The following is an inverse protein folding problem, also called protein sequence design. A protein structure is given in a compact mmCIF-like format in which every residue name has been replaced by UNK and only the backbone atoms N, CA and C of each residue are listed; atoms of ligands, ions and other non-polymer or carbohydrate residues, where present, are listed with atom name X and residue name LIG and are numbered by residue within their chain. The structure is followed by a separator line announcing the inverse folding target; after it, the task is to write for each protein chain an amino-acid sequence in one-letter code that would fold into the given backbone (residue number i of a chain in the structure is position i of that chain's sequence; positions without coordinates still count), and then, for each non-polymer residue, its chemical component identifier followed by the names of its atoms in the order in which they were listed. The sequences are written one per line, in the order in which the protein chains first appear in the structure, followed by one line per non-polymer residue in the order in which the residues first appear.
data_IF_672526557482
#
_entry.id   IF_672526557482
#
_cell.length_a   1.000
_cell.length_b   1.000
_cell.length_c   1.000
_cell.angle_alpha   90.00
_cell.angle_beta   90.00
_cell.angle_gamma   90.00
#
_symmetry.space_group_name_H-M   'P 1'
#
loop_
_entity.id
_entity.type
_entity.pdbx_description
1 polymer ?
#
# COMPACT_ATOMS: atom_id res chain seq x y z
N UNK A 1 27.74 16.26 -18.61
CA UNK A 1 26.84 15.44 -17.75
C UNK A 1 26.44 16.23 -16.28
N UNK A 2 25.18 16.95 -17.06
CA UNK A 2 25.09 17.53 -15.59
C UNK A 2 23.12 16.78 -15.12
N UNK A 3 23.18 17.76 -13.39
CA UNK A 3 22.20 17.37 -13.12
C UNK A 3 21.07 16.16 -12.52
N UNK A 4 21.70 15.27 -12.49
CA UNK A 4 20.95 14.05 -11.16
C UNK A 4 20.84 14.53 -10.35
N UNK A 5 21.87 14.73 -9.45
CA UNK A 5 21.88 14.56 -8.08
C UNK A 5 21.02 15.76 -7.10
N UNK A 6 21.05 16.91 -7.91
CA UNK A 6 19.61 18.16 -7.14
C UNK A 6 18.27 17.13 -7.04
N UNK A 7 17.70 16.87 -8.35
CA UNK A 7 16.53 15.83 -8.39
C UNK A 7 16.14 14.90 -7.04
N UNK A 8 16.80 14.26 -7.40
CA UNK A 8 16.82 12.98 -6.01
C UNK A 8 17.12 13.41 -5.23
N UNK A 9 17.76 13.99 -4.42
CA UNK A 9 17.80 14.99 -2.77
C UNK A 9 16.74 15.49 -2.81
N UNK A 10 16.23 16.31 -3.91
CA UNK A 10 15.13 17.49 -3.84
C UNK A 10 13.82 16.21 -3.55
N UNK A 11 13.71 15.27 -4.29
CA UNK A 11 12.71 14.64 -4.16
C UNK A 11 12.87 13.90 -2.59
N UNK A 12 13.89 13.22 -1.87
CA UNK A 12 14.15 12.54 -0.81
C UNK A 12 13.50 13.87 0.25
N UNK A 13 13.70 14.88 0.29
CA UNK A 13 13.43 16.18 1.36
C UNK A 13 11.71 16.48 1.14
N UNK A 14 11.55 16.66 0.18
CA UNK A 14 10.31 17.45 -0.03
C UNK A 14 9.31 16.34 -0.26
N UNK A 15 9.16 15.16 -0.81
CA UNK A 15 8.43 13.93 -0.72
C UNK A 15 8.75 12.81 -0.08
N UNK A 16 9.90 12.11 0.17
CA UNK A 16 9.98 11.24 0.94
C UNK A 16 9.97 11.12 2.42
N UNK A 17 10.74 12.00 3.27
CA UNK A 17 10.79 12.62 4.53
C UNK A 17 9.25 12.83 4.67
N UNK A 18 8.71 13.48 4.06
CA UNK A 18 7.47 13.96 4.48
C UNK A 18 6.23 13.14 4.59
N UNK A 19 6.29 12.14 3.11
CA UNK A 19 5.54 10.91 3.43
C UNK A 19 5.61 9.87 4.71
N UNK A 20 7.11 10.31 5.21
CA UNK A 20 7.59 9.03 6.48
C UNK A 20 6.88 9.80 7.80
N UNK A 21 6.81 11.16 7.81
CA UNK A 21 6.03 11.86 8.71
C UNK A 21 4.70 11.62 9.10
N UNK A 22 4.12 12.06 7.66
CA UNK A 22 2.74 11.66 7.87
C UNK A 22 1.72 10.79 7.51
N UNK A 23 2.67 10.12 6.71
CA UNK A 23 2.26 8.36 6.70
C UNK A 23 1.13 7.68 7.96
N UNK A 24 1.28 7.48 8.78
CA UNK A 24 0.87 6.92 9.98
C UNK A 24 -0.38 7.44 10.56
N UNK A 25 -0.78 8.60 10.48
CA UNK A 25 -1.72 9.84 10.36
C UNK A 25 -2.83 9.69 9.44
N UNK A 26 -2.14 9.76 8.35
CA UNK A 26 -2.86 9.68 7.16
C UNK A 26 -3.75 7.83 6.97
N UNK A 27 -2.64 7.41 7.29
CA UNK A 27 -3.19 5.93 7.30
C UNK A 27 -4.38 5.42 8.83
N UNK A 28 -4.61 6.37 9.47
CA UNK A 28 -4.95 6.21 10.62
C UNK A 28 -6.77 6.58 10.33
N UNK A 29 -6.92 7.39 9.36
CA UNK A 29 -7.86 8.63 8.96
C UNK A 29 -8.38 8.03 7.72
N UNK A 30 -8.21 7.20 7.12
CA UNK A 30 -8.28 6.41 5.92
C UNK A 30 -8.20 5.22 5.57
N UNK A 31 -9.07 4.38 6.61
CA UNK A 31 -8.74 2.63 6.82
C UNK A 31 -9.84 2.35 6.15
N UNK A 32 -11.11 2.62 5.48
CA UNK A 32 -11.71 2.39 4.65
C UNK A 32 -11.21 2.45 3.14
N UNK A 33 -11.82 0.91 2.74
CA UNK A 33 -12.31 1.37 1.20
C UNK A 33 -12.87 2.11 0.55
N UNK A 34 -11.99 2.65 -0.77
CA UNK A 34 -13.64 3.32 -1.45
C UNK A 34 -14.75 2.48 -2.00
N UNK A 35 -15.81 2.98 -2.24
CA UNK A 35 -16.71 2.19 -2.35
C UNK A 35 -17.16 1.30 -3.81
N UNK A 36 -16.09 2.24 -4.54
CA UNK A 36 -15.84 1.37 -5.73
C UNK A 36 -14.79 0.86 -6.36
N UNK A 37 -13.62 0.74 -5.41
CA UNK A 37 -12.92 -0.33 -5.27
C UNK A 37 -12.89 -1.37 -4.89
N UNK A 38 -14.21 -1.66 -3.23
CA UNK A 38 -14.82 -2.20 -2.69
C UNK A 38 -15.84 -3.45 -3.79
N UNK A 39 -16.36 -2.79 -4.32
CA UNK A 39 -17.41 -2.98 -5.52
C UNK A 39 -16.70 -3.81 -6.67
N UNK A 40 -15.38 -3.60 -7.39
CA UNK A 40 -14.13 -3.96 -7.96
C UNK A 40 -14.48 -5.28 -7.76
N UNK A 41 -13.35 -4.95 -6.34
CA UNK A 41 -12.85 -6.88 -6.02
C UNK A 41 -13.71 -7.28 -5.11
N UNK A 42 -14.48 -7.41 -4.90
CA UNK A 42 -16.01 -8.55 -4.29
C UNK A 42 -16.65 -8.83 -6.01
N UNK A 43 -16.35 -7.95 -7.16
CA UNK A 43 -16.83 -9.01 -8.70
C UNK A 43 -16.19 -9.42 -8.86
N UNK A 44 -14.60 -9.78 -8.55
CA UNK A 44 -13.64 -10.69 -8.67
C UNK A 44 -14.37 -12.27 -8.39
N UNK A 45 -14.11 -13.13 -9.67
CA UNK A 45 -14.28 -14.39 -9.26
C UNK A 45 -12.85 -15.03 -8.33
N UNK A 46 -13.16 -16.47 -7.08
CA UNK A 46 -12.69 -16.74 -6.84
C UNK A 46 -11.49 -17.62 -7.65
N UNK A 47 -10.22 -17.55 -7.06
CA UNK A 47 -9.37 -17.24 -7.49
C UNK A 47 -8.35 -16.11 -8.32
N UNK A 48 -8.99 -15.80 -8.78
CA UNK A 48 -8.54 -14.36 -9.29
C UNK A 48 -7.15 -13.82 -8.92
N UNK A 49 -6.35 -13.49 -9.84
CA UNK A 49 -4.50 -13.08 -9.41
C UNK A 49 -4.76 -11.72 -9.74
N UNK A 50 -4.12 -10.47 -8.71
CA UNK A 50 -4.19 -8.65 -8.54
C UNK A 50 -3.25 -8.96 -7.93
N UNK A 51 -2.69 -7.76 -8.52
CA UNK A 51 -1.15 -6.53 -8.03
C UNK A 51 -1.53 -5.67 -7.39
N UNK A 52 -1.71 -4.92 -6.25
CA UNK A 52 -1.70 -3.85 -5.43
C UNK A 52 -0.60 -3.04 -5.47
N UNK A 53 -0.46 -2.31 -6.51
CA UNK A 53 0.88 -1.47 -5.95
C UNK A 53 0.61 0.06 -5.67
N UNK A 54 1.28 0.03 -4.80
CA UNK A 54 1.34 1.13 -4.05
C UNK A 54 0.26 0.98 -2.59
N UNK A 55 0.42 -0.21 -2.01
CA UNK A 55 -0.91 -0.33 -1.51
C UNK A 55 -1.06 0.30 -0.14
N UNK A 56 -0.32 0.70 0.68
CA UNK A 56 -0.14 1.61 1.55
C UNK A 56 0.15 0.76 3.14
N UNK A 57 -1.46 0.78 3.41
CA UNK A 57 -1.10 0.17 4.72
C UNK A 57 -2.47 -1.47 4.50
N UNK A 58 -2.52 -1.68 2.86
CA UNK A 58 -3.12 -2.75 2.40
C UNK A 58 -4.57 -2.80 2.94
N UNK A 59 -5.01 -2.33 2.86
CA UNK A 59 -7.14 -1.77 3.58
C UNK A 59 -7.62 -2.82 2.35
N UNK A 60 -7.35 -2.46 1.14
CA UNK A 60 -7.59 -3.36 -0.25
C UNK A 60 -7.63 -5.19 -0.07
N UNK A 61 -6.77 -5.40 0.76
CA UNK A 61 -6.02 -7.10 0.42
C UNK A 61 -7.32 -7.93 1.40
N UNK A 62 -8.07 -7.48 2.05
CA UNK A 62 -8.67 -7.86 3.02
C UNK A 62 -10.40 -7.87 2.34
N UNK A 63 -10.49 -7.14 1.83
CA UNK A 63 -12.01 -6.62 0.75
C UNK A 63 -12.39 -8.47 0.55
N UNK A 64 -11.99 -8.85 -0.29
CA UNK A 64 -11.83 -10.67 -1.00
C UNK A 64 -10.77 -10.93 -0.85
N UNK A 65 -11.33 -12.56 0.09
CA UNK A 65 -10.27 -13.44 0.98
C UNK A 65 -10.18 -14.10 -0.13
N UNK A 66 -10.97 -14.51 -0.98
CA UNK A 66 -10.92 -15.25 -2.35
C UNK A 66 -9.79 -15.26 -3.19
N UNK A 67 -9.86 -13.99 -3.62
CA UNK A 67 -8.71 -13.61 -4.52
C UNK A 67 -7.36 -13.41 -4.19
N UNK A 68 -6.45 -13.74 -4.91
CA UNK A 68 -5.06 -13.79 -3.85
C UNK A 68 -4.06 -12.52 -4.97
N UNK A 69 -4.18 -11.65 -3.84
CA UNK A 69 -3.22 -10.10 -4.54
C UNK A 69 -1.72 -10.09 -3.67
N UNK A 70 -0.78 -10.23 -4.82
CA UNK A 70 0.40 -9.59 -4.41
C UNK A 70 0.41 -8.10 -4.08
N UNK A 71 0.91 -7.36 -3.45
CA UNK A 71 1.01 -6.39 -2.78
C UNK A 71 2.50 -5.64 -2.37
N UNK A 72 2.39 -4.35 -3.39
CA UNK A 72 3.60 -3.61 -2.91
C UNK A 72 3.48 -2.33 -2.34
N UNK A 73 4.21 -1.50 -1.83
CA UNK A 73 4.34 -0.39 -1.73
C UNK A 73 6.24 -0.03 -0.94
N UNK A 74 6.38 1.61 -1.34
CA UNK A 74 7.65 1.91 -0.69
C UNK A 74 7.90 2.33 0.37
N UNK A 75 6.33 2.87 0.90
CA UNK A 75 6.52 3.23 2.38
C UNK A 75 5.63 2.62 3.22
N UNK A 76 6.37 1.30 3.56
CA UNK A 76 5.19 0.60 4.66
C UNK A 76 4.83 1.41 5.86
N UNK A 77 3.17 1.63 5.69
CA UNK A 77 2.69 2.46 6.77
C UNK A 77 1.29 1.23 7.60
N UNK A 78 1.78 0.80 8.45
CA UNK A 78 0.93 -0.30 9.54
C UNK A 78 0.93 -1.60 8.72
N UNK A 79 1.47 -1.90 7.39
CA UNK A 79 1.29 -2.93 7.10
C UNK A 79 1.48 -4.44 7.97
N UNK A 80 2.36 -4.30 8.66
CA UNK A 80 2.86 -4.90 9.69
C UNK A 80 2.27 -4.69 11.15
N UNK A 81 1.46 -4.58 11.25
CA UNK A 81 0.35 -4.50 12.81
C UNK A 81 0.28 -5.97 12.78
N UNK A 82 0.24 -6.78 13.75
CA UNK A 82 -0.31 -8.20 14.33
C UNK A 82 -1.04 -8.71 13.46
N UNK A 83 -2.11 -8.25 12.72
CA UNK A 83 -3.02 -8.61 12.29
C UNK A 83 -2.93 -9.34 10.71
N UNK A 84 -1.58 -8.98 10.28
CA UNK A 84 -1.17 -9.35 9.05
C UNK A 84 -0.35 -10.28 9.04
N UNK A 85 -1.42 -12.06 8.94
CA UNK A 85 -0.84 -13.62 8.81
C UNK A 85 -0.94 -13.32 7.25
N UNK A 86 0.46 -13.10 6.65
CA UNK A 86 0.97 -13.27 5.45
C UNK A 86 2.54 -13.04 5.26
N UNK A 87 3.46 -12.92 5.94
CA UNK A 87 4.88 -13.72 5.33
C UNK A 87 5.22 -14.03 6.80
N UNK A 88 5.70 -15.17 7.05
CA UNK A 88 6.54 -15.54 8.02
C UNK A 88 7.66 -16.19 7.54
N UNK A 89 9.08 -15.19 7.50
CA UNK A 89 10.20 -16.19 7.08
C UNK A 89 10.28 -17.20 7.74
N UNK A 90 10.77 -18.15 7.56
CA UNK A 90 10.52 -19.38 7.76
C UNK A 90 12.57 -19.38 7.34
#
# INVERSE_FOLDING_TARGET
MASQQSGEAYEQENVHEVYQQIAQHFSATRYKPWPMVERFLTGLSPGAVGLDVGCGNGKNLMVNRDVFIIASDRYVINMWDSSWRGFSMG
#
